data_IF_845546336496
#
_entry.id   IF_845546336496
#
_cell.length_a   1.000
_cell.length_b   1.000
_cell.length_c   1.000
_cell.angle_alpha   90.00
_cell.angle_beta   90.00
_cell.angle_gamma   90.00
#
_symmetry.space_group_name_H-M   'P 1'
#
loop_
_entity.id
_entity.type
_entity.pdbx_description
1 polymer ?
#
# COMPACT_ATOMS: atom_id res chain seq x y z
N UNK A 1 6.21 -1.64 26.03
CA UNK A 1 5.05 -1.57 26.28
C UNK A 1 4.64 -0.25 27.15
N UNK A 2 5.42 0.63 27.47
CA UNK A 2 5.35 2.30 27.74
C UNK A 2 4.63 3.02 26.95
N UNK A 3 3.98 3.09 25.42
CA UNK A 3 3.28 3.46 24.91
C UNK A 3 2.14 2.88 24.60
N UNK A 4 1.56 2.19 25.06
CA UNK A 4 0.35 1.39 25.47
C UNK A 4 0.37 2.03 26.52
N UNK A 5 0.78 2.25 28.20
CA UNK A 5 0.13 2.62 29.35
C UNK A 5 0.37 4.05 29.60
N UNK A 6 0.89 4.79 28.26
CA UNK A 6 0.59 6.24 28.69
C UNK A 6 -0.14 6.98 27.06
N UNK A 7 -0.71 6.39 26.95
CA UNK A 7 -1.81 7.25 25.39
C UNK A 7 -1.65 8.89 25.91
N UNK A 8 -1.72 9.09 26.26
CA UNK A 8 -2.34 11.01 27.21
C UNK A 8 -0.67 11.92 26.80
N UNK A 9 0.33 11.43 26.94
CA UNK A 9 0.91 12.36 27.24
C UNK A 9 1.92 11.97 25.13
N UNK A 10 1.29 12.55 24.38
CA UNK A 10 1.65 13.17 23.29
C UNK A 10 2.75 13.98 23.23
N UNK A 11 4.25 13.57 24.06
CA UNK A 11 5.01 15.03 23.93
C UNK A 11 4.75 15.82 22.21
N UNK A 12 5.10 16.96 22.31
CA UNK A 12 5.05 17.85 20.96
C UNK A 12 6.15 17.36 20.19
N UNK A 13 7.16 16.76 20.17
CA UNK A 13 8.20 15.69 19.04
C UNK A 13 7.26 14.87 18.36
N UNK A 14 6.40 14.21 19.31
CA UNK A 14 5.69 12.83 18.52
C UNK A 14 4.41 13.20 17.84
N UNK A 15 3.94 14.35 18.01
CA UNK A 15 3.24 15.07 17.48
C UNK A 15 4.11 15.79 15.99
N UNK A 16 5.29 16.61 15.76
CA UNK A 16 5.84 17.15 14.97
C UNK A 16 6.15 15.80 14.15
N UNK A 17 6.98 14.51 14.36
CA UNK A 17 7.13 13.25 13.54
C UNK A 17 6.30 12.87 13.06
N UNK A 18 5.20 12.63 13.97
CA UNK A 18 4.05 11.34 13.12
C UNK A 18 3.36 12.59 12.08
N UNK A 19 3.12 13.88 11.84
CA UNK A 19 3.04 15.00 11.12
C UNK A 19 3.82 15.51 9.51
N UNK A 20 5.35 14.96 10.25
CA UNK A 20 6.30 14.77 9.30
C UNK A 20 6.53 13.11 8.34
N UNK A 21 5.96 12.36 9.22
CA UNK A 21 6.12 10.99 8.46
C UNK A 21 4.92 11.09 7.43
N UNK A 22 3.93 11.47 7.74
CA UNK A 22 2.41 11.80 7.12
C UNK A 22 3.29 12.39 5.80
N UNK A 23 3.24 13.81 5.91
CA UNK A 23 3.95 14.48 4.61
C UNK A 23 5.04 13.46 4.26
N UNK A 24 5.59 13.36 4.97
CA UNK A 24 6.92 12.37 3.76
C UNK A 24 6.01 10.72 3.28
N UNK A 25 5.48 10.32 3.72
CA UNK A 25 4.93 9.25 2.98
C UNK A 25 3.78 9.61 1.63
N UNK A 26 3.24 10.68 1.86
CA UNK A 26 2.26 11.17 0.88
C UNK A 26 3.25 11.86 0.05
N UNK A 27 4.16 12.61 -0.12
CA UNK A 27 5.15 12.71 -1.36
C UNK A 27 5.52 11.65 -1.93
N UNK A 28 6.32 10.54 -1.05
CA UNK A 28 7.00 9.36 -0.94
C UNK A 28 5.97 7.93 -2.36
N UNK A 29 4.65 8.30 -1.61
CA UNK A 29 3.32 8.14 -2.61
C UNK A 29 3.28 8.52 -3.90
N UNK A 30 3.70 10.16 -3.84
CA UNK A 30 3.12 10.80 -4.90
C UNK A 30 4.37 10.55 -5.97
N UNK A 31 5.44 10.58 -5.61
CA UNK A 31 6.59 9.91 -6.67
C UNK A 31 6.76 8.41 -6.74
N UNK A 32 5.91 7.62 -6.31
CA UNK A 32 6.29 5.99 -6.94
C UNK A 32 4.72 5.75 -7.60
N UNK A 33 3.60 6.21 -7.27
CA UNK A 33 2.36 5.70 -7.55
C UNK A 33 1.94 6.94 -8.35
N UNK A 34 1.63 7.99 -8.13
CA UNK A 34 1.58 9.25 -8.67
C UNK A 34 1.04 10.05 -7.78
N UNK A 35 0.05 10.99 -8.65
CA UNK A 35 -0.74 12.15 -7.71
C UNK A 35 -2.30 11.47 -7.50
N UNK A 36 -3.03 10.33 -7.99
CA UNK A 36 -4.19 10.29 -7.30
C UNK A 36 -4.10 9.43 -6.01
N UNK A 37 -2.78 8.72 -5.53
CA UNK A 37 -2.19 8.50 -4.15
C UNK A 37 -2.92 9.24 -3.21
N UNK A 38 -2.13 10.37 -3.05
CA UNK A 38 -2.52 11.50 -2.26
C UNK A 38 -3.33 12.10 -1.91
N UNK A 39 -4.43 12.10 -3.41
CA UNK A 39 -5.29 13.06 -3.20
C UNK A 39 -6.20 12.15 -2.81
N UNK A 40 -6.50 10.78 -2.83
CA UNK A 40 -7.25 9.78 -2.04
C UNK A 40 -6.92 10.13 -0.67
N UNK A 41 -5.69 9.91 -0.37
CA UNK A 41 -5.44 10.01 1.43
C UNK A 41 -5.89 11.34 1.79
N UNK A 42 -5.36 12.59 1.12
CA UNK A 42 -5.91 13.54 1.87
C UNK A 42 -7.90 13.41 2.13
N UNK A 43 -8.01 12.99 1.01
CA UNK A 43 -9.67 13.03 0.82
C UNK A 43 -10.42 11.89 2.10
N UNK A 44 -9.32 10.69 2.45
CA UNK A 44 -9.68 10.75 3.48
C UNK A 44 -9.48 10.55 4.94
N UNK A 45 -8.60 11.42 5.36
CA UNK A 45 -8.07 12.58 6.53
C UNK A 45 -9.24 13.43 6.56
N UNK A 46 -9.28 14.03 5.82
CA UNK A 46 -10.78 14.97 5.55
C UNK A 46 -12.07 14.40 6.01
N UNK A 47 -12.23 13.33 5.57
CA UNK A 47 -13.38 12.65 6.12
C UNK A 47 -13.28 12.03 7.54
N UNK A 48 -12.26 11.29 7.85
CA UNK A 48 -12.13 11.21 9.25
C UNK A 48 -11.81 12.94 10.12
N UNK A 49 -11.52 13.49 9.69
CA UNK A 49 -11.89 15.32 10.08
C UNK A 49 -13.28 15.72 10.78
N UNK A 50 -13.88 15.66 9.09
CA UNK A 50 -14.97 16.33 9.04
C UNK A 50 -15.91 15.65 9.39
N UNK A 51 -16.00 14.46 9.76
CA UNK A 51 -17.21 13.18 9.95
C UNK A 51 -18.51 13.62 10.66
N UNK A 52 -17.86 14.86 11.80
CA UNK A 52 -19.00 15.64 12.53
C UNK A 52 -20.06 16.72 11.53
N UNK A 53 -19.70 16.68 10.39
CA UNK A 53 -20.52 18.14 9.90
C UNK A 53 -20.73 17.00 8.31
N UNK A 54 -20.92 15.83 8.56
CA UNK A 54 -21.78 14.66 7.71
C UNK A 54 -23.50 14.32 8.02
N UNK A 55 -24.23 15.26 9.17
CA UNK A 55 -25.65 14.94 9.12
C UNK A 55 -26.02 15.63 8.00
N UNK A 56 -26.83 15.03 7.28
CA UNK A 56 -28.01 15.22 6.44
C UNK A 56 -27.99 16.44 5.57
N UNK A 57 -26.85 15.70 4.24
CA UNK A 57 -26.71 16.40 3.26
C UNK A 57 -28.21 16.69 2.64
N UNK A 58 -28.98 17.12 2.40
CA UNK A 58 -30.66 16.90 1.76
C UNK A 58 -30.31 16.78 0.57
N UNK A 59 -28.97 16.87 -0.48
CA UNK A 59 -28.79 17.00 -2.01
C UNK A 59 -28.37 15.15 -2.05
N UNK A 60 -28.43 14.48 -1.07
CA UNK A 60 -27.46 13.10 -1.41
C UNK A 60 -28.31 11.62 -0.83
N UNK A 61 -29.32 12.40 -0.12
CA UNK A 61 -30.41 11.43 0.68
C UNK A 61 -29.99 10.70 1.73
N UNK A 62 -30.83 10.36 2.79
CA UNK A 62 -30.93 10.24 3.82
C UNK A 62 -29.65 8.58 4.44
N UNK A 63 -29.57 7.77 2.68
CA UNK A 63 -28.49 6.65 3.69
C UNK A 63 -27.02 7.25 3.44
N UNK A 64 -26.34 8.65 3.47
CA UNK A 64 -24.87 8.89 3.93
C UNK A 64 -25.15 9.26 5.16
N UNK A 65 -26.86 9.94 5.72
CA UNK A 65 -26.87 10.02 7.21
C UNK A 65 -25.48 8.80 8.41
N UNK A 66 -26.23 7.61 7.99
CA UNK A 66 -25.47 6.39 8.65
C UNK A 66 -23.82 6.37 8.71
N UNK A 67 -23.26 7.04 7.87
CA UNK A 67 -22.00 7.13 7.85
C UNK A 67 -21.17 8.41 8.24
N UNK A 68 -22.15 9.28 8.70
CA UNK A 68 -21.44 10.33 9.84
C UNK A 68 -20.84 9.84 11.20
N UNK A 69 -19.89 10.49 11.66
CA UNK A 69 -19.07 9.57 12.48
C UNK A 69 -18.60 11.07 13.44
N UNK A 70 -18.38 11.13 14.75
CA UNK A 70 -17.92 12.29 16.00
C UNK A 70 -16.56 13.29 15.66
N UNK A 71 -16.34 13.14 14.51
CA UNK A 71 -14.72 13.69 13.94
C UNK A 71 -14.14 13.24 14.65
N UNK A 72 -12.53 13.35 14.52
CA UNK A 72 -10.97 12.81 15.62
C UNK A 72 -10.16 13.96 15.32
N UNK A 73 -9.94 14.38 16.13
CA UNK A 73 -9.30 15.19 16.46
C UNK A 73 -7.87 14.81 15.65
N UNK A 74 -7.37 16.17 15.15
CA UNK A 74 -5.79 15.75 14.27
C UNK A 74 -4.96 15.29 14.90
N UNK A 75 -4.60 15.71 16.41
CA UNK A 75 -3.64 15.31 17.21
C UNK A 75 -3.86 13.82 17.69
N UNK A 76 -5.44 13.32 17.39
CA UNK A 76 -5.72 11.70 17.79
C UNK A 76 -5.28 10.76 16.27
N UNK A 77 -5.50 11.48 15.31
CA UNK A 77 -5.10 11.08 13.95
C UNK A 77 -3.88 11.12 13.62
N UNK A 78 -3.18 12.09 13.76
CA UNK A 78 -1.63 11.73 14.37
C UNK A 78 -0.63 10.60 14.83
N UNK A 79 -1.93 10.52 16.22
CA UNK A 79 -1.05 9.71 17.16
C UNK A 79 -1.35 8.11 16.56
N UNK A 80 -2.56 7.70 15.86
CA UNK A 80 -2.90 6.39 15.72
C UNK A 80 -2.38 6.35 14.28
N UNK A 81 -1.89 7.36 13.38
CA UNK A 81 -0.84 6.83 12.19
C UNK A 81 0.55 6.51 12.49
N UNK A 82 1.32 7.24 13.56
CA UNK A 82 2.60 7.66 13.55
C UNK A 82 2.67 6.26 14.79
N UNK A 83 1.85 5.84 16.12
CA UNK A 83 2.59 5.50 17.48
C UNK A 83 1.66 4.01 16.99
N UNK A 84 0.92 3.97 16.67
CA UNK A 84 0.12 2.62 16.39
C UNK A 84 0.30 1.84 15.66
N UNK A 85 -0.17 0.53 15.74
CA UNK A 85 -0.08 -0.65 14.73
C UNK A 85 -0.96 -0.69 13.50
N UNK A 86 -2.00 -0.04 13.88
CA UNK A 86 -3.18 0.45 12.83
C UNK A 86 -2.37 2.11 11.84
N UNK A 87 -1.55 2.04 11.79
CA UNK A 87 -1.34 3.22 11.10
C UNK A 87 -0.08 2.88 10.35
N UNK A 88 0.95 3.96 9.74
CA UNK A 88 2.01 3.50 8.75
C UNK A 88 2.92 2.49 9.24
N UNK A 89 3.24 2.33 10.81
CA UNK A 89 3.96 1.07 10.90
C UNK A 89 3.03 -0.10 10.82
N UNK A 90 1.84 0.00 10.53
CA UNK A 90 1.15 -1.36 10.79
C UNK A 90 0.99 -2.81 9.86
N UNK A 91 -0.03 -3.34 9.66
CA UNK A 91 0.26 -4.87 9.03
C UNK A 91 0.97 -5.02 7.81
N UNK A 92 -0.08 -3.49 6.85
CA UNK A 92 1.02 -3.45 5.48
C UNK A 92 2.12 -3.59 4.87
N UNK A 93 2.91 -2.37 6.36
CA UNK A 93 4.09 -1.95 6.45
C UNK A 93 5.20 -2.85 6.59
N UNK A 94 4.33 -4.45 7.38
CA UNK A 94 5.09 -4.97 8.12
C UNK A 94 4.91 -6.41 6.92
N UNK A 95 3.96 -6.75 6.07
CA UNK A 95 3.82 -7.82 4.99
C UNK A 95 4.94 -6.99 3.90
N UNK A 96 4.95 -5.85 3.88
CA UNK A 96 5.76 -5.74 2.63
C UNK A 96 7.40 -5.68 2.89
N UNK A 97 7.76 -5.38 4.21
CA UNK A 97 9.23 -5.63 4.55
C UNK A 97 9.61 -7.16 4.80
N UNK A 98 8.42 -8.05 5.02
CA UNK A 98 9.15 -9.60 5.70
C UNK A 98 8.77 -10.78 4.50
N UNK A 99 7.72 -10.16 3.66
CA UNK A 99 7.10 -10.98 2.57
C UNK A 99 7.56 -10.59 1.24
N UNK A 100 7.47 -9.05 0.93
CA UNK A 100 7.56 -8.70 -0.48
C UNK A 100 8.59 -8.06 -0.34
N UNK A 101 9.50 -7.96 0.47
CA UNK A 101 11.21 -7.37 0.17
C UNK A 101 11.71 -8.41 -0.46
N UNK A 102 11.13 -10.06 0.32
CA UNK A 102 12.35 -11.11 -0.07
C UNK A 102 11.71 -11.29 -1.93
N UNK A 103 10.65 -11.46 -2.11
CA UNK A 103 10.51 -11.38 -3.54
C UNK A 103 10.69 -10.57 -4.46
N UNK A 104 10.72 -9.17 -4.27
CA UNK A 104 11.40 -8.04 -5.19
C UNK A 104 12.87 -8.50 -5.20
N UNK A 105 13.51 -8.72 -4.26
CA UNK A 105 15.03 -8.55 -3.95
C UNK A 105 15.33 -9.72 -5.33
N UNK A 106 14.88 -11.33 -4.86
CA UNK A 106 15.16 -12.43 -5.59
C UNK A 106 14.87 -12.09 -7.41
N UNK A 107 13.34 -11.73 -7.27
CA UNK A 107 12.76 -11.29 -8.51
C UNK A 107 14.04 -10.49 -9.58
N UNK A 108 15.20 -9.78 -8.65
CA UNK A 108 16.21 -8.79 -9.36
C UNK A 108 17.02 -9.32 -9.92
N UNK A 109 17.51 -10.43 -8.11
CA UNK A 109 18.91 -11.71 -8.58
C UNK A 109 18.45 -12.62 -9.88
N UNK A 110 17.16 -13.12 -9.93
CA UNK A 110 16.64 -13.73 -10.94
C UNK A 110 16.84 -13.02 -12.35
N UNK A 111 16.28 -12.09 -12.23
CA UNK A 111 16.40 -11.15 -13.85
C UNK A 111 17.79 -10.72 -14.14
N UNK A 112 18.92 -10.51 -12.96
CA UNK A 112 19.92 -10.13 -13.52
C UNK A 112 20.75 -10.90 -14.07
N UNK A 113 20.94 -12.44 -13.23
CA UNK A 113 21.43 -13.71 -13.77
C UNK A 113 21.66 -14.13 -14.65
N UNK A 114 19.98 -13.92 -15.45
CA UNK A 114 20.05 -14.10 -17.37
C UNK A 114 19.18 -15.34 -16.82
N UNK A 115 18.33 -15.35 -15.66
CA UNK A 115 17.23 -16.85 -15.14
C UNK A 115 16.16 -16.38 -16.47
N UNK A 116 16.05 -14.77 -16.65
CA UNK A 116 14.60 -14.76 -17.48
C UNK A 116 14.94 -15.17 -19.04
N UNK A 117 16.16 -15.13 -19.52
CA UNK A 117 16.23 -15.39 -20.63
C UNK A 117 16.37 -16.94 -20.69
N UNK A 118 16.39 -17.68 -19.61
CA UNK A 118 16.92 -19.17 -19.43
C UNK A 118 15.13 -19.91 -19.33
N UNK A 119 14.39 -19.16 -18.70
CA UNK A 119 13.06 -19.37 -18.83
C UNK A 119 12.36 -18.86 -20.26
N UNK A 120 12.43 -18.29 -20.98
CA UNK A 120 12.21 -18.07 -22.13
C UNK A 120 12.46 -18.99 -23.51
N UNK A 121 13.75 -19.28 -23.37
CA UNK A 121 14.65 -20.46 -23.92
C UNK A 121 13.75 -21.60 -23.62
N UNK A 122 13.51 -22.17 -22.36
CA UNK A 122 12.72 -23.12 -21.66
C UNK A 122 11.54 -23.30 -22.50
N UNK A 123 10.69 -22.35 -21.58
CA UNK A 123 9.52 -21.90 -22.51
C UNK A 123 9.22 -22.04 -24.10
N UNK A 124 10.45 -21.76 -24.79
CA UNK A 124 10.28 -22.31 -26.41
C UNK A 124 10.63 -23.24 -27.06
N UNK A 125 11.89 -24.04 -25.92
CA UNK A 125 11.73 -25.46 -26.58
C UNK A 125 10.34 -26.36 -26.12
N UNK A 126 9.79 -26.11 -24.95
CA UNK A 126 8.33 -26.81 -24.17
C UNK A 126 7.30 -26.77 -25.42
N UNK A 127 7.43 -25.06 -26.17
CA UNK A 127 5.71 -24.82 -26.26
C UNK A 127 6.24 -24.29 -28.21
N UNK A 128 7.29 -23.87 -28.53
CA UNK A 128 7.35 -22.85 -29.59
C UNK A 128 7.10 -23.85 -30.82
N UNK A 129 7.28 -25.40 -30.81
CA UNK A 129 6.88 -26.06 -32.23
C UNK A 129 5.69 -26.40 -32.21
N UNK A 130 4.91 -25.82 -31.73
CA UNK A 130 3.52 -26.31 -31.58
C UNK A 130 2.57 -24.91 -32.49
N UNK A 131 1.68 -25.62 -32.91
CA UNK A 131 0.51 -24.41 -33.71
C UNK A 131 0.59 -23.10 -32.54
N UNK A 132 0.87 -21.74 -32.88
CA UNK A 132 0.60 -20.96 -32.22
C UNK A 132 1.53 -20.65 -31.00
N UNK A 133 3.15 -20.99 -31.21
CA UNK A 133 4.08 -21.50 -30.15
C UNK A 133 4.30 -19.85 -29.40
N UNK A 134 4.80 -18.77 -30.45
CA UNK A 134 4.82 -17.82 -29.69
C UNK A 134 4.04 -17.19 -28.55
N UNK A 135 2.65 -17.35 -29.20
CA UNK A 135 1.23 -17.23 -28.18
C UNK A 135 1.63 -18.12 -26.82
N UNK A 136 1.79 -19.70 -26.90
CA UNK A 136 2.04 -20.65 -26.16
C UNK A 136 3.46 -20.50 -25.08
N UNK A 137 4.30 -19.61 -25.82
CA UNK A 137 5.68 -19.46 -24.87
C UNK A 137 5.19 -18.61 -24.00
N UNK A 138 4.44 -17.51 -24.60
CA UNK A 138 4.36 -15.98 -23.93
C UNK A 138 3.55 -16.47 -22.49
N UNK A 139 2.58 -17.02 -22.37
CA UNK A 139 1.86 -17.73 -21.28
C UNK A 139 2.75 -18.23 -20.43
N UNK A 140 3.58 -19.31 -21.01
CA UNK A 140 4.38 -20.52 -20.16
C UNK A 140 5.29 -19.09 -19.34
N UNK A 141 5.83 -18.30 -20.14
CA UNK A 141 6.90 -17.20 -19.10
C UNK A 141 6.15 -16.16 -18.08
N UNK A 142 5.15 -16.46 -18.62
CA UNK A 142 4.11 -14.85 -17.74
C UNK A 142 3.42 -15.59 -16.64
N UNK A 143 3.85 -17.30 -16.57
CA UNK A 143 3.33 -18.04 -15.32
C UNK A 143 4.37 -18.06 -14.66
N UNK A 144 6.05 -18.81 -15.57
CA UNK A 144 6.99 -18.39 -14.54
C UNK A 144 7.57 -16.46 -13.84
N UNK A 145 7.25 -15.76 -14.23
CA UNK A 145 7.41 -14.65 -13.93
C UNK A 145 6.32 -14.45 -13.00
N UNK A 146 4.64 -14.55 -12.92
CA UNK A 146 3.92 -14.14 -12.06
C UNK A 146 4.32 -15.14 -10.92
N UNK A 147 4.74 -16.99 -10.66
CA UNK A 147 5.08 -16.86 -9.78
C UNK A 147 6.53 -16.26 -8.61
N UNK A 148 6.85 -16.14 -9.55
CA UNK A 148 8.70 -15.20 -9.01
C UNK A 148 8.18 -14.01 -8.30
N UNK A 149 7.25 -12.91 -9.05
CA UNK A 149 6.30 -11.90 -8.51
C UNK A 149 5.51 -12.30 -6.74
N UNK A 150 5.68 -13.62 -6.92
CA UNK A 150 4.16 -14.04 -5.84
C UNK A 150 3.02 -13.52 -6.24
N UNK A 151 2.71 -13.55 -7.15
CA UNK A 151 1.38 -12.96 -7.37
C UNK A 151 0.65 -13.65 -8.51
N UNK A 152 0.57 -15.29 -8.27
CA UNK A 152 0.32 -16.59 -8.43
C UNK A 152 -0.37 -17.44 -7.57
#
# INVERSE_FOLDING_TARGET
>A
NWIMEHPAESTNIHLFLGTAALILALEAGRRTIGIIFPVLTVLFLLYALLGQYIPDIPLIGDYLSYWGHRGFSMKHIIQVMYLSDKGLWGFITGVSSTIVAIFIIFGGFLLSTGAGDTFMDLAARLTGRFLGGAAKVSVVVSAFFGMLSGSA
#
